data_IF_731688982923
#
_entry.id   IF_731688982923
#
_cell.length_a   1.000
_cell.length_b   1.000
_cell.length_c   1.000
_cell.angle_alpha   90.00
_cell.angle_beta   90.00
_cell.angle_gamma   90.00
#
_symmetry.space_group_name_H-M   'P 1'
#
loop_
_entity.id
_entity.type
_entity.pdbx_description
1 polymer ?
#
# COMPACT_ATOMS: atom_id res chain seq x y z
N UNK A 1 -2.43 -66.92 59.83
CA UNK A 1 -1.28 -65.71 59.67
C UNK A 1 -1.30 -65.91 57.56
N UNK A 2 -1.76 -66.47 56.76
CA UNK A 2 -1.86 -66.16 55.44
C UNK A 2 -2.34 -65.17 55.14
N UNK A 3 -3.24 -64.24 55.39
CA UNK A 3 -4.44 -63.08 55.22
C UNK A 3 -3.70 -61.89 55.19
N UNK A 4 -2.42 -62.15 56.17
CA UNK A 4 -1.87 -60.45 56.28
C UNK A 4 -0.43 -60.45 55.33
N UNK A 5 -0.13 -61.55 54.95
CA UNK A 5 0.94 -61.64 53.69
C UNK A 5 0.57 -60.89 52.42
N UNK A 6 -0.44 -61.54 52.10
CA UNK A 6 -1.54 -61.32 50.71
C UNK A 6 -1.46 -59.54 50.15
N UNK A 7 -1.96 -58.75 51.66
CA UNK A 7 -2.16 -57.29 51.69
C UNK A 7 -0.73 -56.74 51.89
N UNK A 8 0.52 -57.12 52.16
CA UNK A 8 1.74 -56.45 52.16
C UNK A 8 2.26 -57.06 51.00
N UNK A 9 2.13 -58.28 50.03
CA UNK A 9 2.44 -58.53 48.66
C UNK A 9 1.77 -57.78 48.02
N UNK A 10 0.62 -57.24 48.06
CA UNK A 10 -0.53 -56.22 46.91
C UNK A 10 -0.48 -54.79 47.38
N UNK A 11 0.00 -54.50 49.00
CA UNK A 11 0.63 -53.35 49.36
C UNK A 11 2.40 -52.63 48.64
N UNK A 12 2.92 -53.66 48.73
CA UNK A 12 4.54 -53.87 47.91
C UNK A 12 4.26 -53.91 46.16
N UNK A 13 3.35 -54.30 45.80
CA UNK A 13 3.26 -53.93 44.49
C UNK A 13 2.55 -53.00 44.09
N UNK A 14 1.81 -52.66 44.65
CA UNK A 14 0.72 -50.90 44.45
C UNK A 14 2.18 -49.76 44.89
N UNK A 15 2.89 -50.15 45.63
CA UNK A 15 3.67 -49.31 45.72
C UNK A 15 5.33 -49.68 44.89
N UNK A 16 5.38 -50.18 44.09
CA UNK A 16 6.25 -50.64 42.78
C UNK A 16 5.58 -49.77 41.42
N UNK A 17 4.10 -49.46 41.44
CA UNK A 17 3.82 -48.78 40.28
C UNK A 17 3.16 -47.63 40.71
N UNK A 18 3.79 -46.58 41.72
CA UNK A 18 2.75 -45.16 42.07
C UNK A 18 3.68 -44.32 40.84
N UNK A 19 3.61 -44.65 39.84
CA UNK A 19 4.16 -43.99 38.73
C UNK A 19 3.74 -44.21 37.66
N UNK A 20 2.72 -43.53 37.91
CA UNK A 20 1.48 -43.19 36.57
C UNK A 20 2.49 -42.31 35.65
N UNK A 21 3.19 -43.31 34.67
CA UNK A 21 3.87 -42.24 33.99
C UNK A 21 3.60 -41.35 32.73
N UNK A 22 2.82 -40.55 32.86
CA UNK A 22 2.80 -39.94 31.58
C UNK A 22 3.46 -39.50 30.84
N UNK A 23 3.88 -39.74 29.32
CA UNK A 23 4.47 -39.46 28.34
C UNK A 23 4.50 -38.88 27.67
N UNK A 24 5.10 -37.51 27.61
CA UNK A 24 5.10 -36.69 26.12
C UNK A 24 6.18 -36.83 25.56
N UNK A 25 6.46 -37.33 24.25
CA UNK A 25 6.96 -37.05 23.12
C UNK A 25 6.88 -35.76 22.26
N UNK A 26 7.66 -35.17 22.09
CA UNK A 26 7.57 -34.12 21.25
C UNK A 26 7.97 -34.57 20.05
N UNK A 27 7.17 -34.17 18.59
CA UNK A 27 7.77 -34.46 16.92
C UNK A 27 8.82 -33.51 16.79
N UNK A 28 9.46 -32.28 17.18
CA UNK A 28 9.58 -31.09 17.22
C UNK A 28 10.97 -30.43 17.71
N UNK A 29 11.71 -30.34 17.66
CA UNK A 29 13.12 -30.09 18.34
C UNK A 29 13.23 -28.38 18.26
N UNK A 30 13.10 -28.24 19.99
CA UNK A 30 13.58 -26.53 20.12
C UNK A 30 14.66 -25.93 19.67
N UNK A 31 14.33 -24.96 18.99
CA UNK A 31 15.73 -23.98 18.97
C UNK A 31 15.92 -22.93 19.76
N UNK A 32 17.56 -22.50 20.04
CA UNK A 32 17.71 -21.52 20.40
C UNK A 32 17.56 -19.97 19.50
N UNK A 33 17.29 -18.72 20.47
CA UNK A 33 16.29 -18.33 19.87
C UNK A 33 17.70 -16.67 20.48
N UNK A 34 18.80 -16.61 19.57
CA UNK A 34 20.13 -15.75 19.96
C UNK A 34 19.85 -14.45 18.38
N UNK A 35 19.20 -13.30 19.18
CA UNK A 35 19.16 -12.06 18.26
C UNK A 35 19.21 -11.14 19.38
N UNK A 36 20.22 -10.26 18.79
CA UNK A 36 20.47 -8.36 18.94
C UNK A 36 18.72 -7.88 18.88
N UNK A 37 18.10 -8.07 18.05
CA UNK A 37 16.44 -7.70 18.08
C UNK A 37 15.51 -8.18 17.55
N UNK A 38 14.50 -8.02 18.65
CA UNK A 38 12.94 -9.02 18.64
C UNK A 38 12.64 -8.42 17.28
N UNK A 39 11.94 -9.69 16.91
CA UNK A 39 11.09 -9.50 15.58
C UNK A 39 9.62 -8.96 16.13
N UNK A 40 9.15 -8.03 15.20
CA UNK A 40 7.77 -7.61 15.22
C UNK A 40 6.41 -8.03 14.45
N UNK A 41 5.43 -8.54 16.02
CA UNK A 41 4.45 -9.18 15.00
C UNK A 41 3.58 -9.05 16.08
N UNK A 42 1.81 -9.42 15.43
CA UNK A 42 0.45 -9.18 15.83
C UNK A 42 0.20 -10.46 16.10
N UNK A 43 -0.53 -10.71 16.93
CA UNK A 43 -1.69 -11.67 17.30
C UNK A 43 -2.64 -11.50 16.50
N UNK A 44 -2.54 -12.52 15.40
CA UNK A 44 -4.12 -12.48 14.65
C UNK A 44 -5.10 -12.95 15.13
N UNK A 45 -6.53 -11.86 14.27
CA UNK A 45 -7.98 -11.92 14.94
C UNK A 45 -8.17 -13.88 14.98
N UNK A 46 -7.99 -14.66 13.71
CA UNK A 46 -8.25 -16.01 13.98
C UNK A 46 -7.12 -16.56 14.93
N UNK A 47 -6.39 -16.19 15.90
CA UNK A 47 -5.99 -17.11 16.71
C UNK A 47 -7.04 -17.69 18.10
N UNK A 48 -6.68 -19.15 18.24
CA UNK A 48 -7.72 -19.88 19.25
C UNK A 48 -7.34 -18.65 20.51
N UNK A 49 -8.47 -18.95 21.38
CA UNK A 49 -8.62 -18.19 22.92
C UNK A 49 -9.56 -16.92 22.97
N UNK A 50 -10.04 -16.44 23.83
CA UNK A 50 -10.50 -15.23 23.91
C UNK A 50 -9.36 -13.76 24.35
N UNK A 51 -9.56 -12.86 24.85
CA UNK A 51 -8.61 -12.16 25.05
C UNK A 51 -7.82 -12.06 26.60
N UNK A 52 -8.31 -12.50 27.95
CA UNK A 52 -7.15 -13.15 28.42
C UNK A 52 -6.50 -14.35 28.04
N UNK A 53 -6.43 -14.98 27.10
CA UNK A 53 -5.39 -15.63 26.41
C UNK A 53 -4.29 -14.93 25.84
N UNK A 54 -4.97 -14.05 24.81
CA UNK A 54 -3.94 -13.21 24.30
C UNK A 54 -3.08 -12.33 24.59
N UNK A 55 -3.45 -11.78 26.06
CA UNK A 55 -2.77 -11.28 26.91
C UNK A 55 -1.45 -12.12 27.95
N UNK A 56 -2.51 -13.11 28.16
CA UNK A 56 -0.58 -13.95 28.83
C UNK A 56 0.14 -14.56 27.57
N UNK A 57 -0.28 -14.75 26.23
CA UNK A 57 0.41 -14.98 25.47
C UNK A 57 1.47 -13.65 25.10
N UNK A 58 0.99 -12.43 25.12
CA UNK A 58 1.73 -11.52 24.79
C UNK A 58 2.87 -11.01 25.91
N UNK A 59 2.27 -11.39 27.11
CA UNK A 59 3.48 -11.68 28.33
C UNK A 59 4.47 -12.71 28.27
N UNK A 60 4.22 -13.96 28.02
CA UNK A 60 4.89 -14.87 27.89
C UNK A 60 6.04 -14.63 26.36
N UNK A 61 5.57 -14.36 25.36
CA UNK A 61 6.16 -14.35 24.41
C UNK A 61 7.05 -12.94 23.96
N UNK A 62 6.79 -12.15 24.84
CA UNK A 62 7.53 -10.63 25.13
C UNK A 62 9.15 -11.18 25.16
N UNK A 63 9.32 -12.06 25.89
CA UNK A 63 10.73 -12.35 25.91
C UNK A 63 11.74 -12.59 24.55
N UNK A 64 10.89 -12.69 23.46
CA UNK A 64 10.86 -13.60 22.63
C UNK A 64 10.92 -12.77 20.66
N UNK A 65 9.72 -12.16 20.88
CA UNK A 65 8.48 -11.15 20.31
C UNK A 65 8.30 -10.19 20.64
N UNK A 66 8.49 -8.91 20.03
CA UNK A 66 8.06 -7.32 20.46
C UNK A 66 6.49 -7.26 19.58
N UNK A 67 4.98 -7.81 20.30
CA UNK A 67 3.95 -8.28 20.29
C UNK A 67 3.44 -7.07 20.55
N UNK A 68 2.24 -6.50 19.14
CA UNK A 68 1.35 -5.27 19.46
C UNK A 68 0.12 -5.78 18.83
N UNK A 69 -0.80 -5.31 19.26
CA UNK A 69 -2.14 -5.21 19.08
C UNK A 69 -2.51 -5.36 17.49
N UNK A 70 -3.23 -5.73 17.43
CA UNK A 70 -3.85 -6.35 16.28
C UNK A 70 -5.25 -5.05 16.05
N UNK A 71 -4.93 -3.99 14.82
CA UNK A 71 -5.57 -2.86 14.24
C UNK A 71 -5.62 -3.32 13.15
N UNK A 72 -7.18 -3.16 12.35
CA UNK A 72 -7.48 -3.17 11.06
C UNK A 72 -6.71 -2.17 10.21
N UNK A 73 -5.69 -1.21 11.01
CA UNK A 73 -5.51 -0.24 9.99
C UNK A 73 -3.76 -0.65 9.91
N UNK A 74 -3.11 -1.42 10.24
CA UNK A 74 -2.29 -2.29 10.04
C UNK A 74 -1.90 -4.00 9.29
N UNK A 75 -2.67 -3.89 8.36
CA UNK A 75 -2.54 -5.27 8.20
C UNK A 75 -0.89 -5.31 7.55
N UNK A 76 -0.20 -4.45 7.22
CA UNK A 76 1.13 -5.12 6.30
C UNK A 76 1.82 -5.38 7.28
N UNK A 77 1.69 -5.61 9.02
CA UNK A 77 2.51 -6.24 9.84
C UNK A 77 2.34 -7.92 9.65
N UNK A 78 3.15 -8.49 10.47
CA UNK A 78 3.10 -9.71 10.17
C UNK A 78 2.23 -10.61 11.76
N UNK A 79 1.26 -11.56 10.79
CA UNK A 79 0.48 -11.94 12.21
C UNK A 79 0.43 -12.78 12.25
N UNK A 80 0.44 -13.58 13.29
CA UNK A 80 0.69 -14.51 13.94
C UNK A 80 -0.94 -15.52 14.72
N UNK A 81 -0.84 -16.51 13.80
CA UNK A 81 -2.02 -17.08 13.79
C UNK A 81 -2.13 -19.04 14.55
N UNK A 82 -2.61 -18.57 15.80
CA UNK A 82 -2.40 -20.37 16.44
C UNK A 82 -3.92 -20.77 16.69
N UNK A 83 -3.65 -22.53 15.87
CA UNK A 83 -4.92 -23.07 15.64
C UNK A 83 -4.76 -24.23 16.42
N UNK A 84 -5.46 -24.56 17.20
CA UNK A 84 -5.27 -26.19 17.99
C UNK A 84 -5.20 -27.37 16.44
N UNK A 85 -4.21 -28.30 16.65
CA UNK A 85 -4.35 -29.45 15.85
C UNK A 85 -3.99 -30.89 16.07
N UNK A 86 -5.34 -31.41 16.08
CA UNK A 86 -5.51 -32.55 16.19
C UNK A 86 -5.62 -33.60 14.82
N UNK A 87 -4.73 -34.54 14.69
CA UNK A 87 -4.60 -34.78 13.30
C UNK A 87 -5.92 -36.08 13.19
N UNK A 88 -6.84 -36.71 14.26
CA UNK A 88 -7.43 -37.35 14.82
C UNK A 88 -8.31 -37.21 15.47
N UNK A 89 -9.98 -36.89 15.26
CA UNK A 89 -10.67 -37.46 16.01
C UNK A 89 -11.34 -38.84 15.02
N UNK A 90 -10.45 -40.21 15.86
CA UNK A 90 -10.85 -41.30 15.59
C UNK A 90 -11.84 -41.44 17.00
N UNK A 91 -13.04 -41.27 16.48
CA UNK A 91 -14.25 -41.55 17.41
C UNK A 91 -13.72 -42.77 18.45
N UNK A 92 -13.41 -42.40 19.62
CA UNK A 92 -13.19 -44.01 20.84
C UNK A 92 -14.57 -44.10 20.76
N UNK A 93 -15.22 -44.73 19.95
CA UNK A 93 -16.70 -45.76 20.35
C UNK A 93 -15.68 -47.31 20.50
N UNK A 94 -15.37 -47.17 21.77
CA UNK A 94 -15.27 -48.25 22.44
C UNK A 94 -16.58 -48.44 23.42
N UNK A 95 -17.29 -49.52 23.56
CA UNK A 95 -17.21 -50.40 23.05
C UNK A 95 -18.16 -51.29 23.70
N UNK A 96 -19.62 -51.21 23.07
CA UNK A 96 -20.18 -52.29 23.82
C UNK A 96 -19.86 -53.88 24.33
N UNK A 97 -19.18 -54.22 25.12
CA UNK A 97 -18.70 -55.90 25.86
C UNK A 97 -18.97 -55.55 27.28
N UNK A 98 -19.66 -55.96 27.93
CA UNK A 98 -19.98 -57.04 27.90
C UNK A 98 -19.35 -57.66 29.13
N UNK A 99 -20.33 -58.06 30.71
CA UNK A 99 -19.91 -59.13 31.60
C UNK A 99 -18.28 -58.77 32.36
N UNK A 100 -18.82 -59.01 33.67
CA UNK A 100 -18.42 -59.24 34.99
C UNK A 100 -16.51 -59.90 35.04
N UNK A 101 -16.21 -59.32 36.34
CA UNK A 101 -15.12 -60.68 37.19
C UNK A 101 -14.00 -60.72 36.48
N UNK A 102 -13.26 -60.28 36.33
CA UNK A 102 -11.97 -60.88 36.58
C UNK A 102 -10.36 -59.62 36.48
N UNK A 103 -9.83 -59.72 37.45
CA UNK A 103 -8.41 -58.91 37.83
C UNK A 103 -8.34 -59.48 36.67
N UNK A 104 -7.89 -58.22 35.39
CA UNK A 104 -6.74 -58.95 34.12
C UNK A 104 -6.45 -56.82 33.91
N UNK A 105 -5.28 -56.55 34.47
CA UNK A 105 -4.65 -55.12 33.79
C UNK A 105 -4.48 -55.34 32.68
N UNK A 106 -5.80 -54.24 32.02
CA UNK A 106 -5.18 -54.05 30.89
C UNK A 106 -4.33 -53.27 30.73
N UNK A 107 -3.17 -52.97 30.16
CA UNK A 107 -3.01 -51.45 30.00
C UNK A 107 -3.69 -50.79 28.79
N UNK A 108 -4.23 -49.69 29.35
CA UNK A 108 -4.85 -48.84 28.47
C UNK A 108 -3.75 -48.08 27.60
N UNK A 109 -3.18 -48.65 26.47
CA UNK A 109 -2.57 -47.88 25.42
C UNK A 109 -3.60 -46.78 24.37
N UNK A 110 -3.68 -45.59 25.25
CA UNK A 110 -4.23 -44.54 24.39
C UNK A 110 -3.41 -43.38 23.83
N UNK A 111 -2.39 -43.78 22.93
CA UNK A 111 -2.17 -42.53 22.13
C UNK A 111 -2.74 -41.76 21.67
N UNK A 112 -2.50 -40.71 21.64
CA UNK A 112 -3.36 -39.56 21.09
C UNK A 112 -2.09 -38.52 20.29
N UNK A 113 -2.20 -37.89 19.56
CA UNK A 113 -1.60 -37.04 18.76
C UNK A 113 -2.10 -35.84 19.18
N UNK A 114 -1.72 -34.44 19.65
CA UNK A 114 -2.78 -33.31 19.65
C UNK A 114 -1.31 -32.32 19.32
N UNK A 115 -0.92 -30.96 18.66
CA UNK A 115 -0.48 -30.09 18.72
C UNK A 115 -1.14 -28.85 18.48
N UNK A 116 -0.05 -27.55 18.13
CA UNK A 116 -0.33 -26.68 17.70
C UNK A 116 0.30 -26.47 15.89
N UNK A 117 -0.93 -25.53 15.41
CA UNK A 117 -0.62 -25.11 13.64
C UNK A 117 -0.22 -23.63 14.09
N UNK A 118 0.52 -23.35 13.35
CA UNK A 118 1.48 -21.37 13.76
C UNK A 118 0.78 -21.27 11.97
N UNK A 119 0.09 -20.37 11.63
CA UNK A 119 -0.09 -19.45 10.52
C UNK A 119 0.74 -17.98 10.58
N UNK A 120 1.93 -18.01 9.73
CA UNK A 120 2.08 -16.54 9.49
C UNK A 120 1.58 -15.88 8.45
N UNK A 121 1.40 -14.87 8.04
CA UNK A 121 0.50 -14.06 7.33
C UNK A 121 0.64 -12.67 7.55
N UNK A 122 1.11 -11.99 6.19
CA UNK A 122 1.32 -10.69 5.78
C UNK A 122 0.26 -10.17 4.32
N UNK A 123 -0.59 -8.96 4.93
CA UNK A 123 -1.93 -8.68 4.44
C UNK A 123 -3.13 -9.60 4.01
N UNK A 124 -3.30 -10.80 4.86
CA UNK A 124 -4.33 -11.18 4.52
C UNK A 124 -4.27 -12.74 3.33
N UNK A 125 -2.61 -13.08 3.59
CA UNK A 125 -2.02 -14.08 2.49
C UNK A 125 -1.10 -15.01 3.34
N UNK A 126 -1.09 -16.13 3.42
CA UNK A 126 -0.60 -17.07 4.02
C UNK A 126 1.11 -17.28 3.61
N UNK A 127 2.19 -16.20 4.00
CA UNK A 127 3.41 -16.55 3.69
C UNK A 127 3.94 -17.87 4.52
N UNK A 128 3.48 -18.61 5.27
CA UNK A 128 4.28 -19.75 5.74
C UNK A 128 3.28 -20.18 7.28
N UNK A 129 3.52 -21.90 7.05
CA UNK A 129 2.67 -22.65 7.73
C UNK A 129 3.40 -23.70 8.71
N UNK A 130 3.65 -23.58 9.70
CA UNK A 130 4.49 -24.38 11.08
C UNK A 130 3.19 -25.22 11.63
N UNK A 131 3.73 -26.72 12.10
CA UNK A 131 3.08 -27.37 12.88
C UNK A 131 4.38 -27.99 14.07
N UNK A 132 3.68 -28.32 15.14
CA UNK A 132 4.28 -28.71 16.49
C UNK A 132 3.44 -29.91 17.26
N UNK A 133 3.86 -31.07 16.58
CA UNK A 133 3.08 -32.22 17.51
C UNK A 133 3.75 -32.99 18.47
N UNK A 134 2.77 -33.34 19.54
CA UNK A 134 3.46 -34.08 20.75
C UNK A 134 2.30 -35.28 20.80
N UNK A 135 3.13 -36.25 20.51
CA UNK A 135 2.54 -37.79 20.85
C UNK A 135 2.22 -37.53 22.61
N UNK A 136 1.01 -37.99 22.91
CA UNK A 136 0.70 -38.42 24.36
C UNK A 136 0.64 -39.59 24.34
N UNK A 137 1.03 -40.41 25.83
CA UNK A 137 0.37 -41.54 25.92
C UNK A 137 0.20 -41.24 27.61
N UNK A 138 -1.03 -41.70 27.53
CA UNK A 138 -1.98 -41.88 28.87
C UNK A 138 -1.97 -43.32 29.60
N UNK A 139 -1.51 -43.20 30.65
CA UNK A 139 -1.60 -44.75 31.19
C UNK A 139 -2.67 -44.62 32.60
N UNK A 140 -3.86 -45.82 32.77
CA UNK A 140 -4.97 -45.43 33.45
C UNK A 140 -4.72 -46.73 34.31
N UNK A 141 -4.75 -46.92 35.62
CA UNK A 141 -5.26 -47.72 36.52
C UNK A 141 -6.84 -47.63 36.64
N UNK A 142 -7.42 -48.51 36.43
CA UNK A 142 -8.66 -48.77 36.73
C UNK A 142 -9.71 -48.62 37.96
N UNK A 143 -8.72 -48.65 39.09
CA UNK A 143 -9.58 -48.70 40.83
C UNK A 143 -9.59 -46.78 40.75
N UNK A 144 -9.44 -45.89 40.22
CA UNK A 144 -9.58 -44.57 40.62
C UNK A 144 -10.51 -43.87 39.55
N UNK A 145 -11.01 -45.39 38.18
CA UNK A 145 -11.64 -43.86 37.24
C UNK A 145 -13.01 -43.59 38.04
N UNK A 146 -13.27 -44.30 38.95
CA UNK A 146 -15.02 -44.00 39.21
C UNK A 146 -14.75 -42.93 39.65
N UNK A 147 -13.62 -42.01 40.58
CA UNK A 147 -14.00 -40.79 41.27
C UNK A 147 -13.59 -39.42 39.96
N UNK A 148 -13.24 -39.40 39.00
CA UNK A 148 -13.09 -38.43 38.18
C UNK A 148 -13.71 -38.43 37.20
N UNK A 149 -14.97 -39.29 36.95
CA UNK A 149 -16.04 -39.53 36.26
C UNK A 149 -17.25 -37.90 36.37
N UNK A 150 -17.58 -37.96 37.63
CA UNK A 150 -18.00 -37.21 38.46
C UNK A 150 -17.39 -35.51 38.92
N UNK A 151 -16.52 -35.19 38.09
CA UNK A 151 -15.52 -33.78 38.82
C UNK A 151 -15.11 -33.44 37.32
N UNK A 152 -15.32 -33.54 36.08
CA UNK A 152 -14.35 -33.84 35.71
C UNK A 152 -14.61 -32.72 34.35
N UNK A 153 -16.11 -32.39 33.90
CA UNK A 153 -16.19 -31.89 32.39
C UNK A 153 -15.62 -30.02 32.91
N UNK A 154 -15.17 -28.97 33.96
CA UNK A 154 -14.70 -27.86 34.00
C UNK A 154 -13.20 -28.17 33.80
N UNK A 155 -12.76 -29.00 34.42
CA UNK A 155 -11.24 -29.17 34.78
C UNK A 155 -10.61 -29.91 33.57
N UNK A 156 -10.89 -30.37 32.55
CA UNK A 156 -10.68 -30.49 31.37
C UNK A 156 -10.39 -29.35 30.33
N UNK A 157 -11.09 -28.57 30.29
CA UNK A 157 -11.09 -27.37 30.01
C UNK A 157 -10.10 -26.36 30.40
N UNK A 158 -9.87 -26.40 31.43
CA UNK A 158 -8.69 -25.51 32.34
C UNK A 158 -7.22 -26.29 32.17
N UNK A 159 -7.39 -27.66 31.87
CA UNK A 159 -6.16 -28.31 31.82
C UNK A 159 -5.87 -28.78 30.75
N UNK A 160 -6.88 -28.98 29.24
CA UNK A 160 -6.47 -28.37 28.11
C UNK A 160 -5.69 -27.14 27.62
N UNK A 161 -6.33 -25.80 28.00
CA UNK A 161 -6.22 -24.76 28.20
C UNK A 161 -4.42 -24.32 28.87
N UNK A 162 -4.12 -24.87 30.16
CA UNK A 162 -2.97 -24.78 30.45
C UNK A 162 -1.59 -25.97 29.69
N UNK A 163 -2.09 -26.67 29.25
CA UNK A 163 -1.04 -27.70 28.64
C UNK A 163 -0.91 -27.00 27.03
N UNK A 164 -1.86 -26.27 26.02
CA UNK A 164 -1.77 -25.61 25.15
C UNK A 164 -0.91 -24.11 25.47
N UNK A 165 -1.11 -23.68 26.27
CA UNK A 165 -0.12 -22.88 27.25
C UNK A 165 1.48 -23.11 27.24
N UNK A 166 1.26 -24.21 27.92
CA UNK A 166 2.86 -24.82 28.16
C UNK A 166 3.72 -24.82 26.52
N UNK A 167 2.29 -25.68 25.82
CA UNK A 167 3.07 -25.94 24.21
C UNK A 167 3.71 -25.10 23.87
N UNK A 168 3.00 -24.01 23.39
CA UNK A 168 2.89 -22.70 23.05
C UNK A 168 4.22 -22.02 23.55
N UNK A 169 4.68 -21.61 24.75
CA UNK A 169 5.88 -21.02 25.59
C UNK A 169 7.30 -21.89 25.32
N UNK A 170 6.75 -23.28 25.01
CA UNK A 170 7.83 -24.46 24.54
C UNK A 170 8.74 -23.92 23.02
N UNK A 171 7.67 -23.78 22.40
CA UNK A 171 7.96 -23.62 20.70
C UNK A 171 8.18 -21.99 20.45
N UNK A 172 7.75 -21.21 21.27
CA UNK A 172 8.03 -19.59 21.13
C UNK A 172 9.16 -19.20 20.93
N UNK A 173 10.41 -19.80 21.08
CA UNK A 173 11.77 -19.47 20.22
C UNK A 173 12.01 -19.78 18.86
N UNK A 174 10.66 -21.33 18.40
CA UNK A 174 10.77 -21.44 17.24
C UNK A 174 10.11 -20.14 16.59
N UNK A 175 8.73 -20.10 16.73
CA UNK A 175 8.04 -18.91 16.56
C UNK A 175 9.02 -17.64 16.11
N UNK A 176 9.65 -17.23 16.94
CA UNK A 176 10.73 -16.21 17.04
C UNK A 176 11.42 -15.84 15.79
N UNK A 177 11.97 -17.28 15.98
CA UNK A 177 13.02 -17.32 14.94
C UNK A 177 12.66 -17.65 13.32
N UNK A 178 11.23 -17.93 13.02
CA UNK A 178 10.68 -18.10 11.73
C UNK A 178 9.70 -16.58 11.46
N UNK A 179 9.04 -16.14 12.66
CA UNK A 179 9.01 -14.77 12.75
C UNK A 179 10.27 -13.41 12.09
N UNK A 180 10.93 -13.62 12.47
CA UNK A 180 12.73 -12.99 12.11
C UNK A 180 12.79 -13.18 10.91
N UNK A 181 12.89 -14.57 10.22
CA UNK A 181 13.20 -14.88 8.89
C UNK A 181 12.40 -13.56 8.18
N UNK A 182 10.78 -14.44 8.21
CA UNK A 182 9.83 -13.47 7.63
C UNK A 182 10.37 -12.15 7.09
N UNK A 183 10.38 -11.41 9.05
CA UNK A 183 10.67 -10.19 8.39
C UNK A 183 12.02 -9.80 7.80
N UNK A 184 12.96 -10.59 7.97
CA UNK A 184 14.09 -9.84 6.89
C UNK A 184 13.74 -10.29 5.28
N UNK A 185 13.21 -11.42 4.95
CA UNK A 185 13.04 -11.80 3.94
C UNK A 185 11.50 -10.69 3.08
N UNK A 186 10.87 -10.03 3.65
CA UNK A 186 9.83 -9.28 3.21
C UNK A 186 10.22 -7.67 3.84
N UNK A 187 11.46 -7.33 4.59
CA UNK A 187 11.77 -5.89 5.11
C UNK A 187 11.56 -5.02 3.96
N UNK A 188 12.27 -5.28 2.58
CA UNK A 188 12.44 -4.49 1.67
C UNK A 188 10.36 -3.99 0.93
N UNK A 189 9.72 -5.05 0.60
CA UNK A 189 9.05 -5.31 0.08
C UNK A 189 7.47 -4.44 1.07
N UNK A 190 7.95 -4.30 2.53
CA UNK A 190 7.00 -3.49 3.21
C UNK A 190 7.34 -2.75 3.48
N UNK A 191 8.90 -2.29 3.58
CA UNK A 191 9.15 -0.72 2.93
C UNK A 191 8.65 0.05 2.13
N UNK A 192 8.96 -0.66 0.55
CA UNK A 192 7.92 0.12 -0.41
C UNK A 192 6.66 -0.09 -0.76
N UNK A 193 5.84 -1.04 0.07
CA UNK A 193 4.28 -0.80 0.49
C UNK A 193 4.21 0.64 1.13
N UNK A 194 4.83 0.74 2.54
CA UNK A 194 4.52 1.74 3.27
C UNK A 194 4.86 2.96 2.47
N UNK A 195 5.80 3.03 1.77
CA UNK A 195 6.19 4.51 0.83
C UNK A 195 4.66 4.93 0.00
N UNK A 196 4.58 3.63 -1.24
CA UNK A 196 3.19 3.86 -1.77
C UNK A 196 2.24 4.47 -1.05
N UNK A 197 1.93 3.90 -0.06
CA UNK A 197 0.77 4.04 0.90
C UNK A 197 0.84 5.46 0.93
N UNK A 198 2.04 6.24 1.68
CA UNK A 198 2.33 7.53 1.99
C UNK A 198 2.29 8.62 1.22
N UNK A 199 3.00 8.25 -0.03
CA UNK A 199 2.67 8.63 -1.23
C UNK A 199 1.54 9.12 -1.49
N UNK A 200 0.27 7.84 -1.75
CA UNK A 200 -1.38 7.85 -2.17
C UNK A 200 -1.73 8.92 -0.96
N UNK A 201 -1.84 8.79 0.31
CA UNK A 201 -2.23 9.79 0.81
C UNK A 201 -1.78 11.13 0.98
N UNK A 202 -0.76 11.21 0.65
CA UNK A 202 0.41 12.67 0.52
C UNK A 202 -0.91 13.34 -1.02
N UNK A 203 -0.45 12.68 -2.12
CA UNK A 203 -1.41 12.88 -3.38
C UNK A 203 -2.82 13.22 -2.79
N UNK A 204 -3.31 12.36 -2.26
CA UNK A 204 -5.22 12.82 -1.77
C UNK A 204 -5.10 13.96 -1.17
N UNK A 205 -4.31 14.16 -0.32
CA UNK A 205 -3.97 15.89 0.16
C UNK A 205 -4.34 16.90 -0.25
N UNK A 206 -3.48 16.87 -1.73
CA UNK A 206 -3.17 17.94 -2.54
C UNK A 206 -4.43 18.57 -3.20
N UNK A 207 -4.81 19.83 -3.44
CA UNK A 207 -5.57 20.47 -3.75
C UNK A 207 -4.96 20.91 -5.69
N UNK A 208 -6.26 19.85 -6.13
CA UNK A 208 -5.85 19.56 -7.64
C UNK A 208 -6.37 20.95 -8.57
N UNK A 209 -6.78 21.96 -7.64
CA UNK A 209 -7.15 23.28 -8.23
C UNK A 209 -5.98 24.39 -8.05
N UNK A 210 -5.12 23.86 -7.28
CA UNK A 210 -4.26 25.18 -6.41
C UNK A 210 -2.86 25.01 -7.83
N UNK A 211 -2.30 25.64 -8.62
CA UNK A 211 -0.58 25.69 -9.23
C UNK A 211 0.13 25.53 -7.59
N UNK A 212 0.30 26.48 -7.08
CA UNK A 212 1.07 26.08 -5.51
C UNK A 212 1.08 24.22 -5.68
N UNK A 213 0.38 24.32 -5.04
CA UNK A 213 0.00 22.65 -4.13
C UNK A 213 0.73 22.05 -5.28
N UNK A 214 0.00 21.85 -6.67
CA UNK A 214 0.70 20.66 -7.52
C UNK A 214 2.13 20.74 -7.75
N UNK A 215 2.75 22.04 -7.91
CA UNK A 215 3.43 22.39 -8.24
C UNK A 215 4.61 21.68 -6.98
N UNK A 216 4.37 22.00 -5.62
CA UNK A 216 5.31 21.73 -4.68
C UNK A 216 4.93 20.49 -4.54
N UNK A 217 3.62 19.48 -4.61
CA UNK A 217 4.08 18.37 -4.30
C UNK A 217 4.53 17.07 -5.74
N UNK A 218 5.14 17.92 -6.81
CA UNK A 218 5.45 17.67 -8.08
C UNK A 218 7.28 17.76 -7.68
N UNK A 219 7.58 18.82 -7.28
CA UNK A 219 8.85 18.84 -6.69
C UNK A 219 9.36 17.96 -5.49
N UNK A 220 8.54 17.35 -4.94
CA UNK A 220 8.94 16.47 -3.82
C UNK A 220 8.66 14.82 -3.93
N UNK A 221 7.80 14.43 -4.71
CA UNK A 221 7.20 13.25 -5.64
C UNK A 221 8.21 11.89 -6.04
N UNK A 222 8.61 11.15 -5.73
CA UNK A 222 9.09 10.00 -6.52
C UNK A 222 8.51 10.06 -8.40
N UNK A 223 9.73 9.19 -9.08
CA UNK A 223 9.10 8.98 -10.48
C UNK A 223 8.11 7.95 -10.36
N UNK A 224 7.47 7.74 -10.85
CA UNK A 224 6.32 6.99 -10.71
C UNK A 224 4.72 7.54 -11.66
N UNK A 225 4.02 6.67 -11.58
CA UNK A 225 2.55 6.99 -11.59
C UNK A 225 1.63 7.94 -11.29
N UNK A 226 2.21 8.41 -10.15
CA UNK A 226 1.23 9.20 -9.46
C UNK A 226 1.64 10.61 -9.69
N UNK A 227 3.14 10.59 -10.05
CA UNK A 227 3.75 11.65 -10.44
C UNK A 227 3.25 11.95 -12.10
N UNK A 228 3.44 11.62 -12.84
CA UNK A 228 2.51 11.09 -14.18
C UNK A 228 1.58 12.12 -14.11
N UNK A 229 0.45 11.34 -13.33
CA UNK A 229 -1.02 12.18 -13.12
C UNK A 229 -0.93 13.36 -12.65
N UNK A 230 0.41 13.69 -11.27
CA UNK A 230 0.13 14.89 -11.02
C UNK A 230 0.66 16.02 -12.39
N UNK A 231 1.53 15.94 -12.98
CA UNK A 231 2.25 16.58 -14.01
C UNK A 231 0.62 16.64 -15.07
N UNK A 232 0.03 15.78 -15.32
CA UNK A 232 -1.12 15.90 -16.32
C UNK A 232 -2.29 16.83 -15.79
N UNK A 233 -2.43 16.66 -14.20
CA UNK A 233 -3.04 17.27 -13.71
C UNK A 233 -2.93 18.97 -13.68
N UNK A 234 -1.57 18.96 -13.27
CA UNK A 234 -0.66 20.55 -13.35
C UNK A 234 -1.18 21.06 -15.35
N UNK A 235 -1.19 20.35 -16.05
CA UNK A 235 -1.00 20.70 -17.56
C UNK A 235 -2.69 21.53 -17.82
N UNK A 236 -3.63 20.39 -17.30
CA UNK A 236 -4.21 20.88 -17.64
C UNK A 236 -5.37 21.84 -16.85
N UNK A 237 -4.66 21.98 -15.74
CA UNK A 237 -5.06 23.13 -15.13
C UNK A 237 -4.54 24.42 -15.91
N UNK A 238 -3.33 24.67 -15.56
CA UNK A 238 -2.20 25.64 -16.70
C UNK A 238 -3.19 25.96 -17.79
N UNK A 239 -3.76 24.91 -18.68
CA UNK A 239 -4.38 25.23 -19.83
C UNK A 239 -5.74 26.19 -19.80
N UNK A 240 -6.14 25.41 -18.55
CA UNK A 240 -7.72 26.31 -17.93
C UNK A 240 -7.63 27.57 -17.46
N UNK A 241 -6.26 28.00 -17.27
CA UNK A 241 -6.08 29.65 -16.35
C UNK A 241 -5.95 30.24 -17.84
N UNK A 242 -5.24 29.58 -18.51
CA UNK A 242 -4.89 30.38 -19.88
C UNK A 242 -6.40 30.57 -20.46
N UNK A 243 -6.73 29.66 -20.84
CA UNK A 243 -8.52 29.92 -21.30
C UNK A 243 -9.11 30.99 -21.06
N UNK A 244 -8.91 30.80 -19.19
CA UNK A 244 -10.27 32.07 -18.56
C UNK A 244 -9.65 32.96 -18.66
N UNK A 245 -8.12 33.08 -18.32
CA UNK A 245 -7.57 34.59 -18.70
C UNK A 245 -7.51 35.60 -20.00
N UNK A 246 -7.51 34.65 -21.41
CA UNK A 246 -7.54 35.20 -22.46
C UNK A 246 -9.28 35.85 -22.81
N UNK A 247 -10.03 34.62 -22.40
CA UNK A 247 -11.80 35.05 -22.22
C UNK A 247 -12.06 36.24 -21.67
N UNK A 248 -11.50 36.18 -20.23
CA UNK A 248 -11.66 37.57 -19.78
C UNK A 248 -11.46 38.46 -19.69
N UNK A 249 -9.89 38.58 -20.23
CA UNK A 249 -9.77 39.91 -20.70
C UNK A 249 -10.09 40.23 -22.51
N UNK A 250 -10.71 38.92 -23.31
CA UNK A 250 -10.72 39.30 -24.67
C UNK A 250 -12.04 38.53 -24.93
N UNK A 251 -13.30 38.95 -24.60
CA UNK A 251 -13.99 38.49 -24.62
C UNK A 251 -14.61 37.61 -26.15
N UNK A 252 -14.27 38.53 -27.37
CA UNK A 252 -14.32 38.27 -28.27
C UNK A 252 -13.29 36.92 -29.17
N UNK A 253 -12.36 36.68 -28.53
CA UNK A 253 -11.65 35.09 -28.21
C UNK A 253 -12.60 34.20 -28.23
N UNK A 254 -13.38 33.92 -27.29
CA UNK A 254 -13.71 32.90 -26.85
C UNK A 254 -14.26 32.04 -27.71
N UNK A 255 -15.47 32.24 -28.89
CA UNK A 255 -15.57 31.48 -30.24
C UNK A 255 -14.65 30.49 -30.83
N UNK A 256 -13.06 31.53 -30.53
CA UNK A 256 -11.67 30.35 -31.51
C UNK A 256 -10.53 29.90 -30.75
N UNK A 257 -10.66 29.82 -28.94
CA UNK A 257 -9.81 29.30 -28.24
C UNK A 257 -9.50 28.02 -28.50
N UNK A 258 -9.75 27.17 -29.18
CA UNK A 258 -10.20 26.11 -29.40
C UNK A 258 -9.97 25.47 -31.13
N UNK A 259 -10.11 26.54 -31.67
CA UNK A 259 -9.86 26.69 -33.06
C UNK A 259 -8.25 26.00 -33.36
N UNK A 260 -8.45 24.96 -34.42
CA UNK A 260 -7.14 24.58 -34.63
C UNK A 260 -6.03 25.89 -35.49
N UNK A 261 -5.21 26.38 -35.28
CA UNK A 261 -4.42 27.34 -35.97
C UNK A 261 -3.66 26.90 -37.11
N UNK A 262 -4.24 27.39 -38.34
CA UNK A 262 -3.53 27.07 -39.45
C UNK A 262 -2.85 27.98 -39.91
N UNK A 263 -1.41 27.76 -40.84
CA UNK A 263 -0.89 28.19 -41.40
C UNK A 263 -1.37 28.94 -42.81
N UNK A 264 -0.60 30.02 -43.36
CA UNK A 264 -1.09 30.98 -44.22
C UNK A 264 -1.55 29.79 -45.60
N UNK A 265 -0.35 29.11 -45.95
CA UNK A 265 -0.80 27.63 -46.89
C UNK A 265 -2.19 27.03 -46.50
N UNK A 266 -2.74 27.21 -45.59
CA UNK A 266 -4.10 26.31 -45.14
C UNK A 266 -3.73 25.06 -44.79
N UNK A 267 -2.47 24.41 -44.49
CA UNK A 267 -2.05 23.35 -43.31
C UNK A 267 -2.34 23.65 -41.87
N UNK A 268 -2.89 22.63 -41.50
CA UNK A 268 -2.94 22.58 -39.95
C UNK A 268 -1.68 22.61 -39.51
N UNK A 269 -1.33 23.45 -38.45
CA UNK A 269 -0.95 23.75 -37.68
C UNK A 269 -1.04 22.80 -36.19
N UNK A 270 0.03 22.23 -35.53
CA UNK A 270 -0.13 21.54 -34.31
C UNK A 270 -0.41 22.51 -32.92
N UNK A 271 -0.96 23.38 -33.23
CA UNK A 271 -1.60 24.03 -31.65
C UNK A 271 -3.14 24.40 -32.25
N UNK A 272 -3.99 24.57 -31.00
CA UNK A 272 -5.09 25.40 -30.39
C UNK A 272 -4.22 26.48 -30.43
N UNK A 273 -5.48 27.91 -30.59
CA UNK A 273 -5.41 29.17 -30.75
C UNK A 273 -5.57 29.87 -29.12
N UNK A 274 -5.78 29.17 -27.83
CA UNK A 274 -5.45 29.51 -27.13
C UNK A 274 -3.73 29.24 -26.67
N UNK A 275 -3.25 28.12 -27.13
CA UNK A 275 -2.11 27.44 -26.87
C UNK A 275 -0.89 28.48 -27.19
N UNK A 276 -0.97 29.36 -28.30
CA UNK A 276 -0.02 29.74 -28.42
C UNK A 276 0.39 31.24 -27.85
N UNK A 277 -0.28 31.07 -27.04
CA UNK A 277 -0.24 32.39 -25.68
C UNK A 277 0.03 32.09 -24.47
N UNK A 278 0.49 30.73 -24.17
CA UNK A 278 0.66 30.09 -23.03
C UNK A 278 1.67 30.58 -22.25
N UNK A 279 2.93 30.67 -23.03
CA UNK A 279 3.83 31.05 -21.94
C UNK A 279 3.88 32.88 -21.88
N UNK A 280 3.42 33.28 -22.35
CA UNK A 280 2.85 34.90 -22.49
C UNK A 280 1.84 35.31 -20.77
N UNK A 281 0.85 34.29 -20.58
CA UNK A 281 -0.10 34.26 -19.29
C UNK A 281 0.49 33.46 -18.22
N UNK A 282 1.48 32.19 -18.12
CA UNK A 282 1.88 31.68 -17.23
C UNK A 282 3.02 32.05 -16.82
N UNK A 283 4.21 32.94 -17.59
CA UNK A 283 5.33 32.92 -17.40
C UNK A 283 5.80 34.40 -16.88
N UNK A 284 6.51 34.70 -15.53
CA UNK A 284 7.25 35.70 -15.11
C UNK A 284 8.62 35.12 -14.25
N UNK A 285 9.52 36.19 -14.86
CA UNK A 285 10.61 35.82 -15.12
C UNK A 285 11.22 35.91 -13.89
N UNK A 286 11.79 34.98 -13.13
CA UNK A 286 11.89 34.76 -11.38
C UNK A 286 12.71 35.68 -11.42
N UNK A 287 13.53 36.58 -12.04
CA UNK A 287 15.04 37.44 -11.89
C UNK A 287 14.51 38.71 -11.59
N UNK A 288 13.38 39.11 -12.44
CA UNK A 288 12.93 40.47 -13.30
C UNK A 288 11.89 40.55 -12.13
N UNK A 289 11.08 39.85 -12.33
CA UNK A 289 9.70 40.13 -12.03
C UNK A 289 8.93 40.53 -13.61
N UNK A 290 9.37 40.56 -14.73
CA UNK A 290 9.19 40.82 -15.73
C UNK A 290 8.16 39.89 -16.48
N UNK A 291 6.52 40.73 -16.99
CA UNK A 291 5.78 39.55 -17.19
C UNK A 291 5.47 40.62 -18.69
N UNK A 292 5.23 39.43 -19.68
CA UNK A 292 4.76 40.39 -21.06
C UNK A 292 3.94 39.90 -21.05
N UNK A 293 2.29 41.26 -21.15
CA UNK A 293 1.38 41.26 -21.63
C UNK A 293 1.02 40.58 -22.77
N UNK A 294 -0.21 39.93 -22.85
CA UNK A 294 -0.87 39.31 -24.18
C UNK A 294 -1.81 40.68 -24.83
N UNK A 295 -1.82 40.88 -26.03
CA UNK A 295 -2.20 42.21 -26.70
C UNK A 295 -2.91 41.29 -27.91
N UNK A 296 -4.61 41.42 -27.99
CA UNK A 296 -5.03 41.21 -28.98
C UNK A 296 -5.99 42.14 -28.96
N UNK A 297 -6.20 41.84 -30.16
CA UNK A 297 -7.75 43.67 -31.11
C UNK A 297 -8.26 42.56 -32.05
N UNK A 298 -9.14 43.30 -32.18
CA UNK A 298 -10.43 42.77 -33.32
C UNK A 298 -10.50 44.18 -34.03
N UNK A 299 -10.32 44.03 -35.43
CA UNK A 299 -10.50 44.38 -36.32
C UNK A 299 -10.94 44.22 -37.54
N UNK A 300 -12.37 44.80 -38.28
CA UNK A 300 -12.95 43.92 -39.61
C UNK A 300 -12.80 42.83 -39.89
N UNK A 301 -13.17 41.97 -38.55
CA UNK A 301 -13.74 40.26 -38.69
C UNK A 301 -12.54 39.89 -38.45
N UNK A 302 -10.97 39.95 -38.52
CA UNK A 302 -9.73 39.86 -38.19
C UNK A 302 -9.08 39.77 -36.36
N UNK A 303 -8.82 38.92 -35.83
CA UNK A 303 -8.13 38.96 -34.31
C UNK A 303 -6.79 39.56 -35.02
N UNK A 304 -6.21 40.34 -34.15
CA UNK A 304 -4.37 40.70 -34.28
C UNK A 304 -4.11 40.54 -32.92
N UNK A 305 -2.87 39.59 -32.82
CA UNK A 305 -1.98 39.41 -31.67
C UNK A 305 -0.69 40.28 -32.40
N UNK A 306 -0.55 41.49 -31.00
CA UNK A 306 0.49 42.34 -31.06
C UNK A 306 1.86 41.40 -29.89
N UNK A 307 2.82 41.83 -30.71
CA UNK A 307 3.74 41.15 -29.95
C UNK A 307 5.43 41.51 -29.92
N UNK A 308 5.96 42.01 -28.82
CA UNK A 308 7.38 42.32 -28.54
C UNK A 308 8.33 41.34 -28.68
N UNK A 309 9.17 40.88 -29.51
CA UNK A 309 10.19 39.36 -29.17
C UNK A 309 11.45 39.82 -29.82
N UNK A 310 12.31 39.92 -29.04
CA UNK A 310 13.98 40.43 -29.49
C UNK A 310 13.97 41.40 -30.11
N UNK A 311 13.28 42.66 -29.62
CA UNK A 311 13.52 44.17 -29.70
C UNK A 311 12.62 44.35 -30.71
N UNK A 312 11.92 42.92 -31.65
CA UNK A 312 10.94 43.95 -32.78
C UNK A 312 9.34 43.26 -32.31
N UNK A 313 8.63 44.72 -32.86
CA UNK A 313 7.23 44.06 -33.14
C UNK A 313 7.12 43.72 -33.92
N UNK A 314 5.67 42.51 -33.53
CA UNK A 314 5.53 41.51 -34.47
C UNK A 314 3.92 42.26 -34.22
N UNK A 315 3.04 41.61 -35.61
CA UNK A 315 1.60 41.81 -35.74
C UNK A 315 1.30 40.76 -36.29
N UNK A 316 0.34 39.85 -35.59
CA UNK A 316 -0.05 38.50 -36.46
C UNK A 316 -1.17 38.80 -36.68
N UNK A 317 -1.63 38.11 -38.03
CA UNK A 317 -3.50 38.82 -38.59
C UNK A 317 -3.92 37.31 -38.55
N UNK A 318 -5.24 37.09 -37.35
CA UNK A 318 -5.78 35.91 -38.11
C UNK A 318 -7.29 36.03 -38.67
N UNK A 319 -7.63 35.39 -39.14
CA UNK A 319 -8.83 35.44 -40.03
C UNK A 319 -9.49 33.76 -39.36
N UNK A 320 -10.73 34.07 -38.83
CA UNK A 320 -11.44 32.77 -38.51
C UNK A 320 -12.19 31.99 -39.93
N UNK A 321 -11.71 31.01 -40.04
CA UNK A 321 -12.01 29.96 -41.63
C UNK A 321 -12.47 27.89 -40.96
N UNK A 322 -13.97 28.50 -41.29
CA UNK A 322 -14.41 27.31 -40.94
C UNK A 322 -14.47 27.31 -39.13
N UNK A 323 -14.04 25.91 -38.69
CA UNK A 323 -14.08 25.69 -36.86
C UNK A 323 -12.50 25.95 -36.60
N UNK A 324 -11.89 26.51 -37.79
CA UNK A 324 -10.56 26.86 -37.77
C UNK A 324 -9.64 28.72 -37.64
N UNK A 325 -8.79 28.37 -37.41
CA UNK A 325 -8.07 30.14 -37.28
C UNK A 325 -7.00 30.36 -38.26
N UNK A 326 -7.07 30.99 -39.21
CA UNK A 326 -6.14 31.05 -40.11
C UNK A 326 -4.95 32.18 -40.19
N UNK A 327 -3.71 32.50 -40.13
CA UNK A 327 -2.44 33.27 -40.29
C UNK A 327 -2.71 33.72 -41.39
N UNK A 328 -3.39 35.12 -41.82
CA UNK A 328 -4.08 35.42 -43.03
C UNK A 328 -2.41 36.25 -43.43
N UNK A 329 -1.36 36.67 -41.98
CA UNK A 329 -0.58 38.03 -43.01
C UNK A 329 0.38 38.28 -41.55
N UNK A 330 1.86 38.41 -41.57
CA UNK A 330 2.61 38.89 -40.05
C UNK A 330 3.40 39.72 -40.97
N UNK A 331 3.40 40.99 -39.85
CA UNK A 331 3.95 42.20 -40.11
C UNK A 331 5.22 42.20 -39.03
N UNK A 332 6.48 43.06 -38.87
CA UNK A 332 7.13 42.78 -37.97
C UNK A 332 7.93 44.66 -38.20
N UNK A 333 7.45 45.02 -36.82
CA UNK A 333 7.96 47.04 -37.50
C UNK A 333 7.39 47.59 -38.68
N UNK A 334 6.34 47.32 -38.99
CA UNK A 334 5.75 47.83 -39.77
C UNK A 334 5.32 47.40 -41.11
N UNK A 335 6.58 46.14 -41.57
CA UNK A 335 6.77 45.72 -42.64
C UNK A 335 6.02 44.52 -42.84
N UNK A 336 5.27 44.56 -43.96
CA UNK A 336 4.83 43.12 -44.05
C UNK A 336 5.07 42.02 -44.33
N UNK A 337 5.78 40.82 -43.94
CA UNK A 337 6.32 39.43 -44.53
C UNK A 337 5.99 38.58 -45.04
N UNK A 338 6.81 38.56 -46.40
CA UNK A 338 6.21 37.24 -47.29
C UNK A 338 6.26 36.26 -46.74
N UNK A 339 4.79 35.67 -47.05
CA UNK A 339 4.26 34.31 -46.76
C UNK A 339 4.78 32.77 -47.62
N UNK A 340 5.39 33.48 -48.50
CA UNK A 340 6.25 32.35 -49.40
C UNK A 340 7.14 31.40 -48.92
N UNK A 341 7.45 30.16 -49.09
CA UNK A 341 7.86 29.05 -48.82
C UNK A 341 9.46 29.59 -49.78
N UNK A 342 10.09 30.34 -49.85
CA UNK A 342 10.55 30.55 -51.34
C UNK A 342 11.95 31.25 -50.42
N UNK A 343 12.87 30.40 -50.30
CA UNK A 343 14.26 30.43 -49.91
C UNK A 343 14.41 30.99 -48.78
N UNK A 344 14.51 30.53 -47.70
CA UNK A 344 15.98 30.74 -46.52
C UNK A 344 16.16 32.00 -46.52
N UNK A 345 15.30 32.83 -45.22
CA UNK A 345 15.57 34.45 -44.47
C UNK A 345 14.92 34.35 -43.37
N UNK A 346 15.07 34.58 -42.68
CA UNK A 346 14.49 35.44 -41.30
C UNK A 346 13.33 36.48 -41.46
N UNK A 347 13.55 36.92 -42.79
CA UNK A 347 11.93 37.53 -43.25
C UNK A 347 10.99 36.38 -43.97
N UNK A 348 11.20 35.32 -44.18
CA UNK A 348 10.22 34.44 -44.01
C UNK A 348 9.06 34.47 -43.28
N UNK A 349 7.95 35.11 -43.50
CA UNK A 349 6.67 35.11 -42.30
C UNK A 349 6.17 34.01 -41.49
N UNK A 350 5.89 32.86 -42.34
CA UNK A 350 5.65 31.36 -42.20
C UNK A 350 6.58 30.92 -41.27
N UNK A 351 7.83 30.84 -41.74
CA UNK A 351 8.93 30.37 -40.72
C UNK A 351 9.14 31.44 -39.39
N UNK A 352 8.78 32.88 -39.08
CA UNK A 352 8.99 33.69 -38.47
C UNK A 352 7.16 32.90 -37.56
N UNK A 353 6.43 33.12 -38.10
CA UNK A 353 4.94 32.47 -37.37
C UNK A 353 5.06 31.17 -36.73
N UNK A 354 6.08 30.37 -37.35
CA UNK A 354 5.96 28.86 -36.42
C UNK A 354 6.70 29.03 -35.19
N UNK A 355 8.26 30.04 -35.23
CA UNK A 355 9.17 29.92 -34.25
C UNK A 355 8.44 31.08 -33.31
N UNK A 356 7.34 32.22 -33.70
CA UNK A 356 6.92 32.80 -32.47
C UNK A 356 5.85 31.66 -32.13
N UNK A 357 5.11 30.95 -32.76
CA UNK A 357 4.15 29.84 -32.10
C UNK A 357 4.47 28.70 -30.79
N UNK A 358 5.87 28.24 -31.55
CA UNK A 358 7.21 27.32 -30.63
C UNK A 358 7.19 27.89 -29.26
N UNK A 359 7.79 29.16 -29.63
CA UNK A 359 8.39 29.75 -28.22
C UNK A 359 7.00 30.23 -27.19
N UNK A 360 6.14 30.56 -27.44
CA UNK A 360 4.91 31.27 -26.64
C UNK A 360 3.92 30.00 -26.07
N UNK A 361 4.59 28.82 -27.32
CA UNK A 361 2.96 27.67 -26.87
C UNK A 361 3.78 26.75 -25.47
N UNK A 362 4.78 26.82 -25.88
CA UNK A 362 5.09 25.83 -24.12
C UNK A 362 5.11 26.19 -22.50
N UNK A 363 4.69 25.06 -21.71
CA UNK A 363 4.86 25.56 -20.67
C UNK A 363 6.13 26.19 -20.32
N UNK A 364 6.19 27.56 -18.88
CA UNK A 364 7.80 27.91 -18.68
C UNK A 364 7.68 26.68 -17.93
N UNK A 365 9.48 26.59 -17.00
CA UNK A 365 10.26 26.28 -16.27
C UNK A 365 9.19 26.38 -14.91
N UNK A 366 8.80 25.69 -14.07
CA UNK A 366 8.29 25.67 -12.97
C UNK A 366 8.82 27.03 -11.84
N UNK A 367 9.90 27.46 -12.02
CA UNK A 367 10.56 28.48 -10.88
C UNK A 367 10.30 29.78 -11.84
N UNK A 368 9.48 30.20 -13.00
CA UNK A 368 8.83 30.93 -13.82
C UNK A 368 7.51 31.06 -13.99
N UNK A 369 7.05 30.12 -13.36
CA UNK A 369 5.81 30.47 -13.60
C UNK A 369 4.95 31.81 -12.28
N UNK A 370 4.25 32.36 -12.70
CA UNK A 370 3.62 33.21 -12.34
C UNK A 370 2.65 32.56 -11.12
N UNK A 371 2.80 32.12 -9.88
CA UNK A 371 1.92 31.14 -9.00
C UNK A 371 0.63 32.16 -8.53
N UNK A 372 1.19 33.25 -7.63
CA UNK A 372 0.48 34.31 -7.10
C UNK A 372 -0.61 34.39 -7.99
N UNK A 373 -0.25 34.85 -9.09
CA UNK A 373 -0.99 35.19 -10.24
C UNK A 373 -1.95 34.46 -10.69
N UNK A 374 -2.02 33.17 -10.49
CA UNK A 374 -2.35 32.19 -11.86
C UNK A 374 -3.56 31.70 -10.27
N UNK A 375 -3.12 31.54 -8.94
CA UNK A 375 -3.93 30.89 -7.93
C UNK A 375 -4.77 31.99 -7.73
N UNK A 376 -4.78 33.76 -8.23
CA UNK A 376 -5.59 34.84 -7.74
C UNK A 376 -7.08 34.69 -8.53
N UNK A 377 -7.03 34.02 -9.46
CA UNK A 377 -8.65 33.86 -10.14
C UNK A 377 -8.92 32.17 -10.80
N UNK A 378 -9.83 32.53 -10.34
CA UNK A 378 -10.72 30.49 -10.59
C UNK A 378 -10.73 29.99 -11.37
#
# INVERSE_FOLDING_TARGET
>A
MQKLNLIYTLIGLCFCFLNCLYSVKPNYTIERFESLTRPKAVIGPGSFGGPALKETLKKEFSKFIDLTEYSETEKDKIQIVFQEYSPREEDNSYGKIGIFNLCILMPCWKSYESGVKVEYEINGKIERVERYTEDKTLWVWLPFVFYNIFTLSSEIEDYKKTKFLKLLNTIAPNIAKSTLKIENENKSKMAERLQIQNELSEWEKVNKNSVRDLVHYLQNANEGELKDQAKESLNNLLDKKVQTYIVNRYPFIKPYLKNTVLYPDGSAGSYQFFEIFTRLVLEKNSETGFKQDVKLFQKEGKIIWELEYRGKTHLLYFVPYKNNITLEKISRDGITLALDYGVNGYDNGAFQAALLYREFSGYPLWKDLDIDFLDSFK
#
